data_IF_715513694473
#
_entry.id   IF_715513694473
#
_cell.length_a   1.000
_cell.length_b   1.000
_cell.length_c   1.000
_cell.angle_alpha   90.00
_cell.angle_beta   90.00
_cell.angle_gamma   90.00
#
_symmetry.space_group_name_H-M   'P 1'
#
loop_
_entity.id
_entity.type
_entity.pdbx_description
1 polymer ?
#
# COMPACT_ATOMS: atom_id res chain seq x y z
N UNK A 1 -17.72 -11.25 2.86
CA UNK A 1 -18.52 -10.29 2.92
C UNK A 1 -17.56 -9.03 2.34
N UNK A 2 -16.92 -9.23 1.04
CA UNK A 2 -16.29 -8.75 0.74
C UNK A 2 -15.78 -6.60 0.99
N UNK A 3 -14.66 -6.94 0.30
CA UNK A 3 -14.40 -5.31 0.64
C UNK A 3 -14.87 -4.37 -0.15
N UNK A 4 -15.78 -3.12 0.61
CA UNK A 4 -16.51 -2.12 0.09
C UNK A 4 -15.50 -0.89 -0.68
N UNK A 5 -15.54 -1.13 -2.00
CA UNK A 5 -15.24 -0.18 -2.93
C UNK A 5 -16.00 1.01 -3.40
N UNK A 6 -15.49 2.25 -3.21
CA UNK A 6 -16.12 3.51 -3.82
C UNK A 6 -15.89 3.60 -5.10
N UNK A 7 -17.28 3.55 -5.91
CA UNK A 7 -17.81 3.85 -7.01
C UNK A 7 -16.61 4.60 -7.69
N UNK A 8 -16.09 5.42 -7.77
CA UNK A 8 -14.87 5.98 -8.12
C UNK A 8 -13.69 5.50 -8.44
N UNK A 9 -13.35 4.84 -7.49
CA UNK A 9 -11.84 4.34 -7.31
C UNK A 9 -11.05 3.28 -8.28
N UNK A 10 -12.36 2.91 -8.94
CA UNK A 10 -11.24 1.59 -10.03
C UNK A 10 -11.12 3.02 -11.08
N UNK A 11 -12.03 3.27 -11.76
CA UNK A 11 -12.09 4.38 -12.61
C UNK A 11 -11.04 5.47 -12.49
N UNK A 12 -10.61 5.89 -11.37
CA UNK A 12 -9.75 6.92 -11.10
C UNK A 12 -8.04 6.33 -11.13
N UNK A 13 -8.29 5.19 -10.26
CA UNK A 13 -6.82 4.11 -10.67
C UNK A 13 -6.32 3.43 -12.29
N UNK A 14 -7.48 3.53 -13.04
CA UNK A 14 -7.41 3.24 -14.53
C UNK A 14 -6.28 3.22 -15.25
N UNK A 15 -5.37 2.88 -15.62
CA UNK A 15 -3.93 2.83 -16.03
C UNK A 15 -2.80 3.64 -15.36
N UNK A 16 -3.20 3.35 -13.98
CA UNK A 16 -2.43 3.96 -13.19
C UNK A 16 -1.39 2.29 -11.83
N UNK A 17 -0.63 2.71 -11.24
CA UNK A 17 -0.04 1.97 -10.21
C UNK A 17 -0.98 2.42 -8.53
N UNK A 18 -1.10 0.90 -8.38
CA UNK A 18 -1.52 0.64 -6.75
C UNK A 18 -0.44 -0.03 -6.35
N UNK A 19 -0.15 1.08 -5.20
CA UNK A 19 1.13 0.88 -4.32
C UNK A 19 0.89 -0.13 -3.07
N UNK A 20 0.90 -1.13 -2.80
CA UNK A 20 0.16 -1.72 -1.52
C UNK A 20 1.44 -1.53 -0.15
N UNK A 21 0.97 -1.59 1.47
CA UNK A 21 1.59 -1.14 2.24
C UNK A 21 1.35 -2.73 2.76
N UNK A 22 2.65 -2.98 3.59
CA UNK A 22 2.77 -4.43 4.87
C UNK A 22 1.26 -4.91 5.10
N UNK A 23 0.18 -3.47 5.88
CA UNK A 23 -0.86 -4.19 6.25
C UNK A 23 -2.13 -4.72 5.22
N UNK A 24 -1.57 -4.59 3.97
CA UNK A 24 -3.01 -5.27 2.78
C UNK A 24 -2.32 -6.66 3.03
N UNK A 25 -1.29 -6.65 2.69
CA UNK A 25 -0.49 -8.42 2.27
C UNK A 25 -0.99 -9.35 3.60
N UNK A 26 -0.55 -8.40 5.03
CA UNK A 26 -0.92 -8.88 5.90
C UNK A 26 -2.25 -9.48 6.24
N UNK A 27 -3.29 -8.22 5.93
CA UNK A 27 -5.02 -8.75 6.11
C UNK A 27 -5.16 -9.76 4.55
N UNK A 28 -5.39 -9.06 3.74
CA UNK A 28 -5.03 -10.36 2.77
C UNK A 28 -4.74 -11.91 2.67
N UNK A 29 -3.76 -12.35 3.44
CA UNK A 29 -3.49 -13.51 4.02
C UNK A 29 -3.99 -14.00 4.94
N UNK A 30 -4.72 -13.27 5.66
CA UNK A 30 -5.69 -13.89 6.64
C UNK A 30 -6.74 -13.85 5.84
N UNK A 31 -7.32 -13.57 4.92
CA UNK A 31 -8.71 -13.31 4.12
C UNK A 31 -8.43 -13.58 2.66
N UNK A 32 -7.85 -14.36 2.15
CA UNK A 32 -7.53 -14.70 0.63
C UNK A 32 -8.81 -14.62 0.10
N UNK A 33 -9.86 -14.85 0.34
CA UNK A 33 -10.92 -15.13 -0.76
C UNK A 33 -11.02 -13.58 -1.00
N UNK A 34 -11.84 -12.36 0.11
CA UNK A 34 -12.46 -11.48 0.05
C UNK A 34 -11.31 -10.63 -1.01
N UNK A 35 -9.88 -10.47 -0.91
CA UNK A 35 -8.96 -9.84 -1.07
C UNK A 35 -8.79 -10.25 -2.92
N UNK A 36 -9.23 -11.84 -2.72
CA UNK A 36 -8.85 -12.38 -4.40
C UNK A 36 -9.52 -11.34 -5.31
N UNK A 37 -11.21 -11.19 -4.96
CA UNK A 37 -11.99 -10.70 -6.01
C UNK A 37 -11.40 -9.23 -5.96
N UNK A 38 -10.72 -8.72 -4.86
CA UNK A 38 -10.64 -7.40 -4.87
C UNK A 38 -9.37 -6.62 -6.21
N UNK A 39 -8.22 -7.86 -5.95
CA UNK A 39 -6.79 -8.12 -6.80
C UNK A 39 -7.72 -8.46 -8.00
N UNK A 40 -8.65 -9.19 -8.48
CA UNK A 40 -8.82 -9.54 -10.06
C UNK A 40 -9.33 -8.16 -10.39
N UNK A 41 -10.47 -7.62 -9.26
CA UNK A 41 -10.90 -6.43 -10.36
C UNK A 41 -9.78 -5.23 -11.13
N UNK A 42 -8.86 -5.44 -10.10
CA UNK A 42 -7.92 -4.19 -10.16
C UNK A 42 -7.49 -4.74 -11.86
N UNK A 43 -6.60 -6.28 -11.62
CA UNK A 43 -6.22 -6.86 -13.13
C UNK A 43 -6.60 -6.30 -13.90
N UNK A 44 -8.47 -6.90 -13.62
CA UNK A 44 -8.90 -6.75 -15.05
C UNK A 44 -9.05 -5.01 -15.95
N UNK A 45 -8.93 -4.06 -14.60
CA UNK A 45 -9.10 -2.52 -14.85
C UNK A 45 -8.07 -1.79 -14.88
N UNK A 46 -6.73 -2.73 -16.09
CA UNK A 46 -5.88 -2.43 -16.24
C UNK A 46 -4.85 -1.26 -14.69
N UNK A 47 -5.34 -1.82 -13.91
CA UNK A 47 -4.36 -1.13 -12.59
C UNK A 47 -3.55 -2.12 -12.43
N UNK A 48 -2.17 -1.42 -12.42
CA UNK A 48 -0.96 -2.13 -11.98
C UNK A 48 -0.93 -2.32 -10.35
N UNK A 49 -0.78 -3.33 -9.75
CA UNK A 49 -0.62 -3.71 -8.46
C UNK A 49 0.80 -3.23 -8.31
N UNK A 50 1.43 -2.80 -7.31
CA UNK A 50 2.80 -2.75 -6.86
C UNK A 50 2.95 -2.86 -5.63
N UNK A 51 4.47 -2.73 -5.53
CA UNK A 51 4.78 -2.46 -3.60
C UNK A 51 6.57 -2.14 -3.90
N UNK A 52 7.04 -2.43 -2.92
CA UNK A 52 8.10 -2.02 -2.49
C UNK A 52 8.96 -2.88 -1.50
N UNK A 53 10.43 -3.14 -2.09
CA UNK A 53 11.38 -4.08 -0.94
C UNK A 53 11.06 -4.59 0.87
N UNK A 54 10.74 -2.59 0.87
CA UNK A 54 10.97 -2.73 2.25
C UNK A 54 9.43 -3.51 2.75
N UNK A 55 8.61 -3.37 2.13
CA UNK A 55 7.14 -3.91 2.62
C UNK A 55 7.34 -5.67 2.53
N UNK A 56 7.97 -6.25 1.54
CA UNK A 56 7.58 -7.42 1.31
C UNK A 56 8.78 -7.93 2.25
N UNK A 57 9.99 -7.19 2.46
CA UNK A 57 11.04 -7.48 3.86
C UNK A 57 9.91 -8.12 5.18
N UNK A 58 8.92 -6.74 5.31
CA UNK A 58 8.45 -6.79 6.66
C UNK A 58 7.18 -7.43 6.58
N UNK A 59 6.90 -8.45 5.49
CA UNK A 59 5.43 -9.40 5.47
C UNK A 59 6.45 -10.50 5.83
N UNK A 60 7.27 -11.12 4.83
CA UNK A 60 8.48 -12.00 4.93
C UNK A 60 9.09 -12.61 6.35
N UNK A 61 9.65 -11.37 7.08
CA UNK A 61 10.18 -11.47 8.52
C UNK A 61 9.18 -11.77 9.14
N UNK A 62 7.43 -11.55 9.25
CA UNK A 62 6.80 -11.85 9.97
C UNK A 62 6.39 -13.73 9.97
N UNK A 63 7.41 -14.38 9.16
CA UNK A 63 6.73 -15.70 9.43
C UNK A 63 7.41 -16.47 10.78
N UNK A 64 7.30 -17.50 11.11
CA UNK A 64 7.34 -17.93 12.64
C UNK A 64 8.77 -18.95 12.01
N UNK A 65 8.93 -19.50 10.20
CA UNK A 65 9.47 -20.51 10.02
C UNK A 65 9.80 -20.42 8.69
N UNK A 66 10.41 -21.84 7.94
CA UNK A 66 10.27 -21.40 6.77
C UNK A 66 9.50 -21.94 6.06
N UNK A 67 8.65 -23.09 6.44
CA UNK A 67 7.46 -23.50 5.75
C UNK A 67 6.59 -22.51 5.83
N UNK A 68 6.16 -21.27 6.66
CA UNK A 68 5.65 -20.49 6.56
C UNK A 68 5.93 -18.96 5.85
N UNK A 69 7.37 -19.51 5.96
CA UNK A 69 8.36 -17.92 5.14
C UNK A 69 7.52 -18.43 3.63
N UNK A 70 7.89 -19.96 2.76
CA UNK A 70 7.61 -20.34 1.39
C UNK A 70 5.79 -19.98 1.17
N UNK A 71 5.32 -20.56 2.06
CA UNK A 71 3.96 -19.94 2.10
C UNK A 71 3.28 -18.70 1.97
N UNK A 72 4.23 -17.26 2.58
CA UNK A 72 3.74 -15.88 2.63
C UNK A 72 4.27 -15.28 0.99
N UNK A 73 5.67 -15.86 0.55
CA UNK A 73 6.47 -15.85 -0.51
C UNK A 73 5.54 -15.84 -1.62
N UNK A 74 4.68 -17.37 -1.92
CA UNK A 74 4.06 -17.35 -2.32
C UNK A 74 2.87 -17.00 -2.78
N UNK A 75 1.79 -16.41 -1.84
CA UNK A 75 1.09 -15.22 -1.91
C UNK A 75 1.47 -14.35 -1.84
N UNK A 76 2.45 -13.52 -1.67
CA UNK A 76 2.85 -11.81 -2.03
C UNK A 76 3.20 -12.21 -3.92
N UNK A 77 3.69 -13.04 -4.27
CA UNK A 77 4.04 -12.99 -5.88
C UNK A 77 2.55 -13.49 -6.43
N UNK A 78 1.25 -14.39 -6.00
CA UNK A 78 0.18 -13.99 -6.34
C UNK A 78 -0.37 -12.94 -6.54
N UNK A 79 -0.34 -11.84 -5.79
CA UNK A 79 -0.79 -10.58 -5.66
C UNK A 79 -0.13 -9.86 -6.40
N UNK A 80 1.49 -9.86 -6.35
CA UNK A 80 2.10 -8.82 -7.50
C UNK A 80 3.58 -9.00 -7.23
N UNK A 81 3.99 -9.17 -8.51
CA UNK A 81 5.21 -9.82 -9.25
C UNK A 81 6.51 -8.52 -9.40
N UNK A 82 5.57 -7.09 -9.12
CA UNK A 82 6.32 -6.13 -9.88
C UNK A 82 6.62 -4.95 -8.00
N UNK A 83 7.83 -5.18 -8.20
CA UNK A 83 8.65 -4.27 -7.02
C UNK A 83 9.11 -3.01 -7.71
N UNK A 84 8.72 -1.85 -7.12
CA UNK A 84 9.49 -1.19 -7.50
C UNK A 84 11.03 -0.10 -6.95
N UNK A 85 11.67 0.09 -8.01
CA UNK A 85 13.41 -0.10 -7.49
C UNK A 85 13.44 1.10 -7.13
N UNK A 86 14.16 1.12 -5.79
CA UNK A 86 15.09 1.94 -5.04
C UNK A 86 15.82 2.94 -5.93
N UNK A 87 15.38 4.28 -6.00
CA UNK A 87 17.34 4.93 -6.68
C UNK A 87 17.17 6.12 -6.23
N UNK A 88 17.71 7.21 -6.67
CA UNK A 88 18.56 8.20 -6.08
C UNK A 88 17.84 9.07 -5.33
N UNK A 89 16.48 9.18 -6.44
CA UNK A 89 15.28 10.43 -6.65
C UNK A 89 14.32 9.77 -4.99
N UNK A 90 14.11 8.28 -4.78
CA UNK A 90 13.10 8.27 -3.88
C UNK A 90 13.58 8.23 -2.53
N UNK A 91 15.20 8.08 -2.26
CA UNK A 91 16.46 8.27 -1.18
C UNK A 91 16.19 10.00 -1.22
N UNK A 92 16.10 10.72 -2.07
CA UNK A 92 16.30 11.85 -1.79
C UNK A 92 14.96 12.43 -1.00
N UNK A 93 14.02 11.96 -1.57
CA UNK A 93 12.47 12.12 -1.19
C UNK A 93 12.16 12.09 0.22
N UNK A 94 13.08 10.56 0.34
CA UNK A 94 12.86 10.21 2.09
C UNK A 94 13.52 11.15 2.74
N UNK A 95 14.88 11.67 2.59
CA UNK A 95 14.78 12.77 3.28
C UNK A 95 13.88 14.04 3.33
N UNK A 96 13.76 14.09 2.76
CA UNK A 96 12.96 14.98 2.32
C UNK A 96 11.42 15.05 3.50
N UNK A 97 11.04 14.06 3.39
CA UNK A 97 9.64 13.04 4.43
C UNK A 97 10.00 13.26 5.64
N UNK A 98 11.89 13.12 6.06
CA UNK A 98 11.83 12.75 7.41
C UNK A 98 12.14 14.21 7.96
N UNK A 99 12.36 15.82 6.98
CA UNK A 99 12.04 16.58 7.66
C UNK A 99 10.81 17.43 7.77
N UNK A 100 9.37 16.77 7.29
CA UNK A 100 8.45 17.11 7.14
C UNK A 100 7.31 16.43 8.74
N UNK A 101 8.05 15.29 8.79
CA UNK A 101 7.55 14.31 9.56
C UNK A 101 8.26 14.79 11.01
N UNK A 102 9.82 15.02 11.00
CA UNK A 102 10.20 15.73 12.48
C UNK A 102 9.18 17.32 12.83
N UNK A 103 9.21 17.73 11.93
CA UNK A 103 8.37 19.22 12.04
C UNK A 103 6.81 18.91 12.85
N UNK A 104 6.74 17.57 12.49
CA UNK A 104 5.00 16.78 13.23
C UNK A 104 5.58 16.13 14.53
N UNK A 105 6.29 16.28 15.00
CA UNK A 105 6.75 15.36 15.93
C UNK A 105 6.82 14.05 16.29
N UNK A 106 6.72 13.18 15.45
CA UNK A 106 6.47 11.85 15.49
C UNK A 106 7.85 11.05 14.94
N UNK A 107 7.54 10.05 14.79
CA UNK A 107 8.42 8.71 14.36
C UNK A 107 7.64 7.71 13.37
N UNK A 108 8.44 7.87 12.23
CA UNK A 108 8.26 7.17 10.79
C UNK A 108 9.03 5.85 10.55
N UNK A 109 8.14 4.63 9.98
CA UNK A 109 9.48 3.85 9.85
C UNK A 109 9.59 3.80 8.33
N UNK A 110 10.80 2.85 8.02
CA UNK A 110 11.75 3.26 6.74
C UNK A 110 10.30 2.87 5.89
N UNK A 111 9.74 1.96 5.68
CA UNK A 111 8.60 1.26 5.00
C UNK A 111 7.81 2.26 4.38
N UNK A 112 7.19 3.49 5.54
CA UNK A 112 6.57 4.50 5.52
C UNK A 112 6.84 5.83 4.65
N UNK A 113 7.95 5.79 4.48
CA UNK A 113 9.21 7.04 4.03
C UNK A 113 9.47 6.40 2.51
N UNK A 114 9.36 5.46 2.37
CA UNK A 114 9.71 5.02 1.15
C UNK A 114 8.43 4.41 0.30
N UNK A 115 7.49 3.82 0.98
CA UNK A 115 6.29 4.60 0.32
C UNK A 115 5.80 5.92 -0.06
N UNK A 116 6.25 6.48 0.92
CA UNK A 116 6.05 8.57 0.57
C UNK A 116 6.39 9.09 -0.35
N UNK A 117 7.96 8.40 -0.39
CA UNK A 117 9.15 9.13 -1.59
C UNK A 117 8.73 8.30 -2.80
N UNK A 118 7.88 6.81 -2.84
CA UNK A 118 7.13 6.57 -4.50
C UNK A 118 6.31 7.33 -4.74
N UNK A 119 5.00 8.18 -3.85
CA UNK A 119 4.00 8.89 -4.40
C UNK A 119 4.99 9.94 -5.03
N UNK A 120 5.76 11.39 -4.05
CA UNK A 120 6.38 11.70 -4.83
C UNK A 120 7.00 11.72 -6.03
N UNK A 121 7.70 10.45 -6.32
CA UNK A 121 8.52 10.68 -7.63
C UNK A 121 7.03 10.01 -8.76
N UNK A 122 6.36 9.32 -9.03
CA UNK A 122 5.57 9.15 -9.48
C UNK A 122 4.14 10.16 -10.03
N UNK A 123 4.00 10.80 -8.67
CA UNK A 123 2.86 11.76 -8.93
C UNK A 123 1.85 11.30 -8.96
N UNK A 124 0.80 11.64 -10.23
CA UNK A 124 -0.12 11.11 -10.36
C UNK A 124 -0.56 10.08 -11.09
N UNK A 125 0.89 9.06 -11.47
CA UNK A 125 0.68 8.16 -11.91
C UNK A 125 0.78 6.98 -10.50
N UNK A 126 0.31 7.65 -9.81
CA UNK A 126 0.50 6.35 -8.24
C UNK A 126 -0.17 6.54 -7.19
N UNK A 127 -0.74 5.52 -6.64
CA UNK A 127 -1.70 5.63 -5.31
C UNK A 127 -0.92 4.80 -3.95
N UNK A 128 -1.25 5.32 -3.24
CA UNK A 128 -0.77 3.95 -2.03
C UNK A 128 -2.31 3.92 -1.68
N UNK A 129 -2.46 2.26 -1.67
CA UNK A 129 -3.22 1.52 -0.40
C UNK A 129 -2.83 1.34 0.86
N UNK A 130 -3.08 1.50 1.99
CA UNK A 130 -2.79 1.67 3.52
C UNK A 130 -3.73 1.53 4.26
N UNK A 131 -3.81 1.08 6.01
CA UNK A 131 -4.56 0.69 7.31
C UNK A 131 -4.05 2.08 7.95
N UNK A 132 -2.47 2.33 7.86
CA UNK A 132 -1.73 3.30 8.29
C UNK A 132 -2.46 4.84 8.43
N UNK A 133 -4.04 4.90 8.60
CA UNK A 133 -4.22 6.60 7.74
C UNK A 133 -4.02 7.90 8.30
N UNK A 134 -3.42 7.73 9.78
CA UNK A 134 -2.71 8.67 10.50
C UNK A 134 -1.29 9.08 10.17
N UNK A 135 -0.93 7.97 9.60
CA UNK A 135 0.59 8.35 9.40
C UNK A 135 0.85 9.48 8.37
N UNK A 136 0.47 9.36 7.22
CA UNK A 136 1.08 9.97 6.22
C UNK A 136 1.11 11.61 6.40
N UNK A 137 1.45 12.67 6.39
CA UNK A 137 1.60 13.93 6.29
C UNK A 137 0.58 14.59 5.51
N UNK A 138 -0.95 14.94 6.03
CA UNK A 138 -1.86 15.54 4.86
C UNK A 138 -1.32 16.88 4.57
N UNK A 139 -0.26 17.48 5.08
CA UNK A 139 0.31 18.42 4.34
C UNK A 139 1.02 18.06 2.97
N UNK A 140 1.40 16.95 3.10
CA UNK A 140 1.93 16.51 1.56
C UNK A 140 1.02 15.35 0.90
N UNK A 141 0.08 14.56 1.68
CA UNK A 141 -0.27 13.22 1.08
C UNK A 141 -2.04 14.00 0.83
N UNK A 142 -3.14 13.48 0.09
CA UNK A 142 -4.06 13.83 0.20
C UNK A 142 -4.86 12.43 0.60
N UNK A 143 -5.84 12.00 1.20
CA UNK A 143 -6.98 10.65 1.18
C UNK A 143 -7.69 10.86 0.62
N UNK A 144 -7.73 10.26 -0.86
CA UNK A 144 -8.75 10.04 -2.02
C UNK A 144 -10.25 9.52 -1.86
N UNK A 145 -9.88 8.14 -1.23
CA UNK A 145 -10.73 6.91 -1.26
C UNK A 145 -10.84 6.17 0.14
N UNK A 146 -11.87 5.94 0.45
CA UNK A 146 -11.59 4.81 1.59
C UNK A 146 -12.44 3.92 1.65
N UNK A 147 -11.83 2.37 1.47
CA UNK A 147 -12.06 1.04 1.23
C UNK A 147 -12.86 0.53 2.74
N UNK A 148 -13.47 0.05 2.60
CA UNK A 148 -13.80 -0.42 4.07
C UNK A 148 -13.85 -1.59 4.17
N UNK A 149 -13.52 -2.79 5.01
CA UNK A 149 -13.88 -4.23 5.33
C UNK A 149 -14.83 -4.92 6.40
N UNK A 150 -15.73 -4.79 6.13
CA UNK A 150 -17.14 -5.39 7.45
C UNK A 150 -16.30 -6.48 7.96
N UNK A 151 -15.71 -6.63 8.93
CA UNK A 151 -16.13 -7.91 9.53
C UNK A 151 -16.85 -8.07 10.78
N UNK A 152 -16.97 -9.48 10.89
CA UNK A 152 -17.92 -9.47 12.56
C UNK A 152 -17.40 -9.57 13.52
N UNK A 153 -15.65 -9.22 13.40
CA UNK A 153 -15.36 -8.38 14.75
C UNK A 153 -15.18 -6.77 14.88
N UNK A 154 -15.36 -5.87 13.46
CA UNK A 154 -15.72 -4.88 13.43
C UNK A 154 -15.12 -4.55 11.99
N UNK A 155 -15.26 -3.37 11.55
CA UNK A 155 -15.04 -2.55 9.95
C UNK A 155 -13.28 -2.22 10.16
N UNK A 156 -12.35 -2.96 8.71
CA UNK A 156 -11.19 -2.26 8.70
C UNK A 156 -11.25 -1.37 7.87
N UNK A 157 -10.89 0.03 7.99
CA UNK A 157 -10.58 0.53 7.45
C UNK A 157 -9.21 0.99 6.29
N UNK A 158 -8.97 0.86 4.93
CA UNK A 158 -8.36 1.49 4.31
C UNK A 158 -8.14 2.37 3.69
N UNK A 159 -7.64 3.52 3.83
CA UNK A 159 -7.31 4.85 2.86
C UNK A 159 -6.20 4.65 1.52
N UNK A 160 -6.86 5.18 0.63
CA UNK A 160 -6.05 5.22 -1.09
C UNK A 160 -5.58 7.20 -0.91
N UNK A 161 -4.31 6.97 -0.68
CA UNK A 161 -3.41 8.19 -0.86
C UNK A 161 -2.98 8.75 -2.50
N UNK A 162 -2.75 9.61 -2.80
CA UNK A 162 -1.93 10.34 -3.61
C UNK A 162 -1.05 11.55 -3.01
N UNK A 163 0.20 11.97 -3.72
CA UNK A 163 0.57 13.09 -3.41
C UNK A 163 -0.53 14.36 -3.62
N UNK A 164 -0.57 15.70 -2.83
CA UNK A 164 -0.90 16.48 -3.00
C UNK A 164 -0.17 17.40 -4.70
N UNK A 165 -1.22 17.73 -4.96
CA UNK A 165 -1.07 18.35 -6.84
C UNK A 165 -0.90 19.69 -5.98
#
# INVERSE_FOLDING_TARGET
MGLIIPPDLISSLKNKHLLLDTNIFIDASKHPEDFTDFFNILKESDITVVTIDCVRIEFLRGAPNENKYKEKEDYFDNITKIILPTNVEIIQNSYELVKKYKEQGGTVAIADLYLGANLMKYKSNIYLLSKNTTELPSTIFDLKYIINYPLNKGIFTYGVYKIKS
#
